data_IF_260316221518
#
_entry.id   IF_260316221518
#
_cell.length_a   1.000
_cell.length_b   1.000
_cell.length_c   1.000
_cell.angle_alpha   90.00
_cell.angle_beta   90.00
_cell.angle_gamma   90.00
#
_symmetry.space_group_name_H-M   'P 1'
#
loop_
_entity.id
_entity.type
_entity.pdbx_description
1 polymer ?
#
# COMPACT_ATOMS: atom_id res chain seq x y z
N UNK A 1 10.42 -4.96 4.32
CA UNK A 1 11.18 -5.75 3.09
C UNK A 1 12.78 -5.12 2.63
N UNK A 2 13.40 -5.58 2.21
CA UNK A 2 14.02 -5.23 1.99
C UNK A 2 15.11 -5.96 0.58
N UNK A 3 15.57 -5.27 -0.26
CA UNK A 3 16.59 -5.98 -1.33
C UNK A 3 18.18 -4.97 -1.41
N UNK A 4 18.93 -5.78 -2.34
CA UNK A 4 19.68 -4.64 -2.34
C UNK A 4 19.69 -3.44 -2.91
N UNK A 5 18.29 -2.74 -3.72
CA UNK A 5 17.68 -1.53 -4.71
C UNK A 5 17.35 -0.73 -3.85
N UNK A 6 15.90 -1.38 -2.65
CA UNK A 6 15.09 -0.68 -2.46
C UNK A 6 15.17 -1.58 -1.15
N UNK A 7 14.70 -0.84 0.15
CA UNK A 7 13.86 -0.76 1.26
C UNK A 7 12.50 -0.58 1.46
N UNK A 8 11.34 -1.32 1.66
CA UNK A 8 10.07 -1.15 1.89
C UNK A 8 9.46 -1.35 3.74
N UNK A 9 9.06 -0.16 3.97
CA UNK A 9 8.74 0.26 5.82
C UNK A 9 6.93 0.38 5.36
N UNK A 10 6.39 -0.46 6.21
CA UNK A 10 5.05 -0.42 6.33
C UNK A 10 4.62 0.41 7.87
N UNK A 11 4.11 1.55 7.59
CA UNK A 11 3.94 2.72 8.96
C UNK A 11 2.64 2.31 9.13
N UNK A 12 1.60 2.64 8.19
CA UNK A 12 0.02 2.44 8.84
C UNK A 12 -0.23 4.19 9.52
N UNK A 13 0.31 5.01 9.04
CA UNK A 13 0.03 6.50 9.32
C UNK A 13 -1.22 7.23 8.59
N UNK A 14 -2.10 8.32 9.39
CA UNK A 14 -2.65 8.98 8.36
C UNK A 14 -2.37 9.37 7.17
N UNK A 15 -1.37 9.70 6.86
CA UNK A 15 -0.32 10.68 5.95
C UNK A 15 0.76 9.94 5.36
N UNK A 16 1.12 8.65 5.79
CA UNK A 16 2.49 7.38 5.24
C UNK A 16 1.80 6.11 5.64
N UNK A 17 0.92 5.38 4.78
CA UNK A 17 0.27 3.82 4.57
C UNK A 17 2.07 3.21 5.02
N UNK A 18 2.78 3.39 3.91
CA UNK A 18 3.89 2.91 3.61
C UNK A 18 5.02 3.70 2.95
N UNK A 19 6.56 3.46 2.88
CA UNK A 19 7.75 4.29 2.70
C UNK A 19 8.57 3.39 1.47
N UNK A 20 8.86 3.62 0.91
CA UNK A 20 10.28 3.19 0.32
C UNK A 20 11.28 3.57 -0.14
N UNK A 21 12.77 3.51 0.17
CA UNK A 21 13.45 4.20 0.01
C UNK A 21 14.40 2.85 -0.79
N UNK A 22 15.29 4.33 -2.31
CA UNK A 22 16.59 3.14 -3.14
C UNK A 22 17.69 3.13 -2.26
N UNK A 23 18.61 2.38 -2.58
CA UNK A 23 19.72 1.64 -1.57
C UNK A 23 20.83 3.20 -2.07
N UNK A 24 20.56 3.35 -3.03
CA UNK A 24 21.18 4.83 -4.15
C UNK A 24 21.10 5.93 -3.24
N UNK A 25 20.07 5.82 -2.75
CA UNK A 25 19.23 7.57 -2.67
C UNK A 25 18.75 7.40 -1.02
N UNK A 26 19.48 8.95 -0.54
CA UNK A 26 19.33 9.34 0.91
C UNK A 26 17.37 9.35 0.92
N UNK A 27 16.48 10.13 0.00
CA UNK A 27 15.14 9.91 -0.09
C UNK A 27 14.65 8.74 -0.27
N UNK A 28 13.14 9.55 0.69
CA UNK A 28 12.53 8.22 0.75
C UNK A 28 11.14 8.75 -0.14
N UNK A 29 10.26 7.90 -0.71
CA UNK A 29 8.91 8.07 -1.17
C UNK A 29 7.68 7.50 0.05
N UNK A 30 7.04 8.37 0.36
CA UNK A 30 5.76 7.89 1.33
C UNK A 30 4.91 7.88 0.48
N UNK A 31 4.07 6.65 0.38
CA UNK A 31 2.53 6.77 -0.10
C UNK A 31 1.30 6.99 0.98
N UNK A 32 0.52 7.24 0.60
CA UNK A 32 -0.28 7.66 1.98
C UNK A 32 -1.22 6.91 1.59
N UNK A 33 -1.69 6.28 2.80
CA UNK A 33 -3.07 5.34 2.98
C UNK A 33 -4.27 5.43 1.46
N UNK A 34 -5.06 4.36 0.90
CA UNK A 34 -6.08 4.51 0.31
C UNK A 34 -7.33 4.93 1.07
N UNK A 35 -7.79 5.28 0.29
CA UNK A 35 -9.38 5.99 0.96
C UNK A 35 -10.07 5.51 -0.19
N UNK A 36 -11.40 4.90 1.20
CA UNK A 36 -12.60 3.90 0.64
C UNK A 36 -13.98 4.92 0.55
N UNK A 37 -14.77 4.96 0.15
CA UNK A 37 -16.22 4.82 0.49
C UNK A 37 -17.07 3.47 1.15
N UNK A 38 -17.24 3.92 2.42
CA UNK A 38 -18.03 2.50 3.34
C UNK A 38 -18.80 2.48 3.89
N UNK A 39 -20.15 1.82 3.34
CA UNK A 39 -21.89 2.43 4.18
C UNK A 39 -21.70 3.85 4.08
N UNK A 40 -21.92 4.51 3.19
CA UNK A 40 -22.12 6.01 2.98
C UNK A 40 -20.91 6.67 4.19
N UNK A 41 -19.52 6.30 4.55
CA UNK A 41 -18.51 6.76 4.88
C UNK A 41 -17.38 6.81 4.22
N UNK A 42 -16.90 8.20 4.21
CA UNK A 42 -15.53 8.55 3.94
C UNK A 42 -14.33 8.12 5.28
N UNK A 43 -13.50 6.93 4.54
CA UNK A 43 -12.63 5.47 5.46
C UNK A 43 -11.15 5.96 5.11
N UNK A 44 -10.54 6.30 5.67
CA UNK A 44 -8.88 6.53 5.60
C UNK A 44 -8.47 5.42 5.75
N UNK A 45 -7.67 4.33 5.08
CA UNK A 45 -6.75 3.13 5.62
C UNK A 45 -5.72 3.66 6.68
N UNK A 46 -5.83 4.42 7.93
CA UNK A 46 -5.31 4.30 8.82
C UNK A 46 -5.07 2.85 9.97
N UNK A 47 -4.30 2.70 9.93
CA UNK A 47 -4.03 1.12 10.20
C UNK A 47 -3.32 0.77 11.77
N UNK A 48 -4.03 0.03 12.01
CA UNK A 48 -3.36 -0.51 13.20
C UNK A 48 -3.22 -2.10 13.70
N UNK A 49 -2.68 -1.95 14.80
CA UNK A 49 -2.18 -4.19 14.83
C UNK A 49 -1.34 -4.49 13.39
N UNK A 50 -0.38 -4.07 12.79
CA UNK A 50 0.49 -4.19 11.52
C UNK A 50 1.22 -5.21 12.17
N UNK A 51 0.97 -6.14 11.03
CA UNK A 51 1.90 -7.48 11.63
C UNK A 51 2.02 -7.71 9.69
N UNK A 52 3.21 -8.56 9.73
CA UNK A 52 3.75 -9.23 8.77
C UNK A 52 2.85 -10.78 8.59
N UNK A 53 2.03 -10.79 7.47
CA UNK A 53 1.32 -12.28 7.27
C UNK A 53 2.18 -13.14 7.45
N UNK A 54 3.12 -14.22 7.93
CA UNK A 54 3.92 -14.96 7.62
C UNK A 54 5.46 -14.37 7.44
N UNK A 55 6.16 -15.42 6.72
CA UNK A 55 7.72 -14.84 6.72
C UNK A 55 7.53 -14.72 4.87
N UNK A 56 8.30 -13.49 4.79
CA UNK A 56 8.90 -13.27 3.27
C UNK A 56 8.93 -14.62 2.19
N UNK A 57 8.23 -14.90 1.16
CA UNK A 57 8.50 -15.93 0.13
C UNK A 57 9.37 -15.53 -1.11
N UNK A 58 9.99 -16.37 -1.48
CA UNK A 58 10.55 -16.88 -2.58
C UNK A 58 9.92 -17.25 -3.36
N UNK A 59 9.31 -16.71 -4.90
CA UNK A 59 8.91 -17.44 -5.65
C UNK A 59 9.43 -18.15 -6.91
N UNK A 60 9.12 -18.89 -7.86
CA UNK A 60 9.92 -19.41 -8.56
C UNK A 60 10.45 -18.95 -9.89
N UNK A 61 10.49 -17.64 -9.67
CA UNK A 61 11.48 -16.74 -10.81
C UNK A 61 11.88 -15.65 -9.88
N UNK A 62 12.64 -15.76 -8.65
CA UNK A 62 12.93 -15.29 -7.83
C UNK A 62 12.68 -14.04 -7.30
N UNK A 63 11.52 -13.64 -7.54
CA UNK A 63 10.69 -12.41 -6.83
C UNK A 63 10.85 -12.96 -5.08
N UNK A 64 11.12 -11.62 -4.55
CA UNK A 64 10.23 -12.04 -2.82
C UNK A 64 9.33 -11.21 -3.22
N UNK A 65 8.03 -11.88 -1.87
CA UNK A 65 6.46 -11.53 -1.90
C UNK A 65 6.83 -11.66 -0.58
N UNK A 66 5.96 -10.33 0.40
CA UNK A 66 5.42 -10.37 1.82
C UNK A 66 3.82 -9.29 1.86
N UNK A 67 3.11 -10.49 2.89
CA UNK A 67 1.86 -9.72 2.78
C UNK A 67 2.09 -9.41 4.30
N UNK A 68 1.10 -7.67 4.58
CA UNK A 68 1.11 -7.29 5.64
C UNK A 68 0.02 -6.89 5.85
N UNK A 69 -0.68 -7.23 7.21
CA UNK A 69 -2.14 -6.71 7.27
C UNK A 69 -2.16 -5.79 8.65
N UNK A 70 -3.16 -4.76 8.36
CA UNK A 70 -3.66 -4.09 9.64
C UNK A 70 -4.81 -3.94 9.83
N UNK A 71 -5.86 -3.35 10.99
CA UNK A 71 -6.68 -2.68 10.95
C UNK A 71 -7.38 -1.79 10.75
N UNK A 72 -8.41 -0.91 10.26
CA UNK A 72 -8.65 0.44 10.17
C UNK A 72 -8.42 0.82 11.65
N UNK A 73 -8.37 2.12 11.90
CA UNK A 73 -8.10 2.61 13.27
C UNK A 73 -9.75 2.77 14.18
N UNK A 74 -10.47 3.74 13.17
CA UNK A 74 -11.70 3.81 13.10
C UNK A 74 -13.14 3.28 12.44
N UNK A 75 -12.38 1.77 12.15
CA UNK A 75 -13.28 0.63 11.88
C UNK A 75 -12.91 -0.74 11.69
N UNK A 76 -13.10 -1.17 13.29
CA UNK A 76 -11.94 -2.59 13.50
C UNK A 76 -12.80 -3.78 13.01
N UNK A 77 -13.77 -3.73 12.45
CA UNK A 77 -14.77 -4.57 11.47
C UNK A 77 -13.36 -4.79 10.20
N UNK A 78 -13.05 -3.83 9.54
CA UNK A 78 -12.43 -3.84 8.40
C UNK A 78 -10.48 -3.69 8.66
N UNK A 79 -10.61 -4.48 7.78
CA UNK A 79 -8.86 -4.89 7.53
C UNK A 79 -8.31 -4.68 6.41
N UNK A 80 -7.25 -3.85 5.66
CA UNK A 80 -6.57 -4.17 4.99
C UNK A 80 -5.65 -4.92 5.08
N UNK A 81 -4.76 -5.84 3.69
CA UNK A 81 -3.94 -6.46 3.73
C UNK A 81 -3.04 -5.98 2.55
N UNK A 82 -2.14 -5.27 2.48
CA UNK A 82 -0.99 -5.05 1.99
C UNK A 82 0.11 -6.15 1.06
N UNK A 83 -0.17 -6.62 -0.40
CA UNK A 83 1.02 -7.52 -0.87
C UNK A 83 2.11 -6.78 -1.35
N UNK A 84 3.30 -6.93 -1.28
CA UNK A 84 4.85 -6.79 -2.17
C UNK A 84 5.23 -7.38 -2.57
N UNK A 85 5.64 -7.45 -3.87
CA UNK A 85 6.69 -8.07 -4.97
C UNK A 85 7.34 -7.29 -5.51
N UNK A 86 8.91 -7.94 -5.21
CA UNK A 86 9.82 -7.47 -5.57
C UNK A 86 11.06 -8.01 -5.97
N UNK A 87 11.69 -7.78 -6.97
CA UNK A 87 12.64 -8.80 -7.58
C UNK A 87 14.54 -8.23 -6.78
N UNK A 88 14.98 -8.77 -6.76
CA UNK A 88 16.16 -8.64 -6.04
C UNK A 88 17.21 -7.97 -6.95
N UNK A 89 17.31 -7.49 -7.88
CA UNK A 89 17.83 -6.63 -9.29
C UNK A 89 17.21 -6.02 -9.78
N UNK A 90 15.81 -5.39 -9.96
CA UNK A 90 15.27 -4.53 -10.17
C UNK A 90 14.24 -3.87 -8.92
N UNK A 91 14.35 -2.29 -9.14
CA UNK A 91 14.03 -1.36 -8.07
C UNK A 91 12.29 -1.34 -8.14
N UNK A 92 11.47 -1.88 -9.27
CA UNK A 92 9.93 -2.24 -9.58
C UNK A 92 9.74 -2.68 -8.38
N UNK A 93 8.65 -1.68 -7.83
CA UNK A 93 7.43 -2.44 -6.54
C UNK A 93 6.40 -2.90 -7.12
N UNK A 94 5.91 -4.08 -7.09
CA UNK A 94 4.78 -4.31 -7.82
C UNK A 94 3.90 -4.85 -6.25
N UNK A 95 2.51 -3.74 -6.39
CA UNK A 95 1.85 -3.97 -4.94
C UNK A 95 0.14 -4.57 -5.27
N UNK A 96 -0.56 -4.73 -3.99
CA UNK A 96 -1.56 -5.12 -4.35
C UNK A 96 -2.60 -4.66 -2.77
N UNK A 97 -3.40 -4.10 -2.84
CA UNK A 97 -4.44 -3.76 -1.21
C UNK A 97 -5.45 -4.65 -1.69
N UNK A 98 -6.22 -5.67 -0.56
CA UNK A 98 -6.99 -6.52 -0.71
C UNK A 98 -7.83 -5.59 0.59
N UNK A 99 -8.99 -5.19 0.85
CA UNK A 99 -10.18 -4.52 1.99
C UNK A 99 -10.66 -5.89 2.02
N UNK A 100 -10.71 -5.87 3.55
CA UNK A 100 -11.23 -7.32 4.46
C UNK A 100 -12.41 -6.76 5.01
N UNK A 101 -13.91 -7.53 5.13
CA UNK A 101 -14.47 -7.27 6.37
C UNK A 101 -15.03 -8.10 6.91
N UNK A 102 -15.16 -8.59 8.20
CA UNK A 102 -15.77 -9.28 9.02
C UNK A 102 -16.96 -9.62 9.60
N UNK A 103 -17.71 -7.74 8.94
CA UNK A 103 -19.51 -7.70 9.14
C UNK A 103 -19.49 -7.42 7.50
N UNK A 104 -21.08 -7.12 7.53
CA UNK A 104 -21.18 -6.29 6.17
C UNK A 104 -20.88 -5.38 6.00
N UNK A 105 -20.52 -5.05 4.92
CA UNK A 105 -19.27 -3.84 4.40
C UNK A 105 -19.73 -3.84 3.04
N UNK A 106 -20.59 -2.42 2.45
CA UNK A 106 -20.43 -2.50 1.19
C UNK A 106 -19.50 -0.73 0.54
N UNK A 107 -19.27 -1.01 -0.41
CA UNK A 107 -18.58 -0.33 -1.45
C UNK A 107 -19.95 0.94 -1.53
N UNK A 108 -19.91 2.15 -1.39
CA UNK A 108 -20.54 3.05 -1.77
C UNK A 108 -20.03 4.43 -2.67
N UNK A 109 -20.97 4.71 -3.06
CA UNK A 109 -20.95 5.81 -4.21
C UNK A 109 -21.75 6.93 -4.14
N UNK A 110 -22.29 7.40 -2.67
CA UNK A 110 -23.63 8.48 -2.59
C UNK A 110 -23.12 9.78 -3.19
N UNK A 111 -22.14 10.23 -4.25
CA UNK A 111 -22.11 11.41 -5.10
C UNK A 111 -21.79 10.71 -6.14
N UNK A 112 -23.12 9.00 -7.04
CA UNK A 112 -22.72 8.51 -7.83
C UNK A 112 -21.47 8.16 -8.63
N UNK A 113 -20.18 8.55 -8.61
CA UNK A 113 -18.90 7.96 -8.72
C UNK A 113 -18.45 7.24 -7.56
N UNK A 114 -17.41 6.29 -8.19
CA UNK A 114 -16.46 5.93 -6.84
C UNK A 114 -15.58 6.81 -6.49
N UNK A 115 -15.59 7.06 -5.08
CA UNK A 115 -15.04 7.82 -3.74
C UNK A 115 -13.79 6.63 -3.37
N UNK A 116 -12.92 6.45 -4.50
CA UNK A 116 -11.76 5.58 -4.38
C UNK A 116 -10.55 6.39 -4.58
N UNK A 117 -9.60 6.86 -3.11
CA UNK A 117 -8.50 6.75 -3.52
C UNK A 117 -7.32 5.94 -3.55
N UNK A 118 -7.06 5.34 -4.71
CA UNK A 118 -6.42 3.49 -4.81
C UNK A 118 -4.86 4.23 -4.14
N UNK A 119 -3.97 5.07 -4.69
CA UNK A 119 -2.97 5.54 -4.44
C UNK A 119 -2.15 7.06 -4.67
N UNK A 120 -1.60 7.18 -3.42
CA UNK A 120 -0.98 8.70 -3.47
C UNK A 120 0.19 8.86 -3.20
N UNK A 121 1.04 9.84 -3.62
CA UNK A 121 2.46 9.93 -3.64
C UNK A 121 2.92 11.35 -3.86
N UNK A 122 4.15 11.89 -3.35
CA UNK A 122 4.50 13.56 -3.68
C UNK A 122 5.95 13.05 -4.43
N UNK A 123 5.88 13.49 -5.67
CA UNK A 123 7.12 13.51 -6.39
C UNK A 123 7.54 15.04 -6.13
N UNK A 124 7.60 15.77 -6.12
CA UNK A 124 7.83 17.12 -6.08
C UNK A 124 9.52 16.77 -5.72
N UNK A 125 10.10 16.49 -5.01
CA UNK A 125 11.18 16.25 -4.46
C UNK A 125 12.40 15.63 -6.25
N UNK A 126 11.81 15.15 -7.16
CA UNK A 126 11.93 14.22 -8.07
C UNK A 126 12.69 15.43 -9.10
N UNK A 127 13.52 15.44 -9.68
CA UNK A 127 13.63 16.74 -11.47
C UNK A 127 12.69 16.30 -12.42
N UNK A 128 12.56 14.80 -12.28
CA UNK A 128 11.28 14.15 -13.45
C UNK A 128 10.71 13.24 -12.88
N UNK A 129 9.44 13.15 -13.51
CA UNK A 129 8.52 12.26 -13.41
C UNK A 129 7.77 11.73 -14.72
N UNK A 130 7.91 9.98 -14.69
CA UNK A 130 7.75 9.85 -15.77
C UNK A 130 6.49 8.93 -15.55
N UNK A 131 4.78 8.96 -16.22
CA UNK A 131 3.89 7.87 -16.33
C UNK A 131 3.75 7.17 -17.29
N UNK A 132 3.40 5.70 -16.96
CA UNK A 132 4.07 4.59 -18.17
C UNK A 132 2.21 4.38 -17.98
N UNK A 133 1.97 4.73 -19.14
CA UNK A 133 0.81 3.56 -19.55
C UNK A 133 1.20 2.24 -20.00
N UNK A 134 0.42 1.30 -19.70
CA UNK A 134 0.67 -0.03 -20.92
C UNK A 134 -0.88 -0.46 -20.90
N UNK A 135 -1.12 -0.14 -22.32
CA UNK A 135 -2.39 -0.92 -23.13
C UNK A 135 -2.19 -2.27 -23.57
#
# INVERSE_FOLDING_TARGET
METKLLKIEVIGADDCLWRCRLADRRRAVNVAPPVFEMNGRRRVARLVGLAAVGPASRLAHGVFEQMWRGRFADAPDLELEMLFRVAPDNPVIRFQYRLVSSAGACLTKRYGSDALEHFRLSLAAFGECREVHLS
#
